data_IF_289975118759
#
_entry.id   IF_289975118759
#
_cell.length_a   1.000
_cell.length_b   1.000
_cell.length_c   1.000
_cell.angle_alpha   90.00
_cell.angle_beta   90.00
_cell.angle_gamma   90.00
#
_symmetry.space_group_name_H-M   'P 1'
#
loop_
_entity.id
_entity.type
_entity.pdbx_description
1 polymer ?
#
# COMPACT_ATOMS: atom_id res chain seq x y z
N UNK A 1 16.54 -1.41 5.04
CA UNK A 1 16.75 -2.09 3.57
C UNK A 1 14.89 -2.96 3.01
N UNK A 2 15.25 -4.11 4.01
CA UNK A 2 14.72 -5.25 4.00
C UNK A 2 13.10 -5.15 3.60
N UNK A 3 12.96 -4.37 4.13
CA UNK A 3 10.97 -3.91 4.40
C UNK A 3 10.38 -3.61 2.89
N UNK A 4 11.52 -2.53 2.68
CA UNK A 4 11.42 -1.52 1.16
C UNK A 4 10.90 -2.70 -0.19
N UNK A 5 11.84 -4.01 -0.08
CA UNK A 5 12.13 -5.44 -0.85
C UNK A 5 10.59 -5.70 -0.81
N UNK A 6 9.97 -6.14 0.26
CA UNK A 6 9.62 -7.19 0.99
C UNK A 6 7.95 -6.44 0.17
N UNK A 7 7.50 -4.82 0.36
CA UNK A 7 7.06 -3.80 0.07
C UNK A 7 6.78 -4.06 -1.55
N UNK A 8 7.87 -3.56 -2.65
CA UNK A 8 7.44 -3.91 -3.78
C UNK A 8 6.94 -5.79 -4.46
N UNK A 9 7.72 -6.42 -3.27
CA UNK A 9 7.35 -7.57 -4.01
C UNK A 9 6.05 -8.42 -3.65
N UNK A 10 5.21 -7.37 -2.84
CA UNK A 10 3.80 -7.37 -2.22
C UNK A 10 3.03 -6.52 -3.40
N UNK A 11 3.54 -5.62 -3.88
CA UNK A 11 2.62 -4.77 -4.84
C UNK A 11 3.14 -5.20 -6.36
N UNK A 12 3.82 -5.66 -6.44
CA UNK A 12 3.85 -6.56 -7.77
C UNK A 12 3.09 -7.95 -7.71
N UNK A 13 2.78 -8.40 -6.49
CA UNK A 13 1.94 -9.25 -6.31
C UNK A 13 0.64 -9.41 -6.61
N UNK A 14 -0.04 -8.14 -6.06
CA UNK A 14 -1.30 -7.59 -6.69
C UNK A 14 -1.61 -7.38 -7.62
N UNK A 15 -0.40 -6.59 -8.50
CA UNK A 15 -0.82 -6.71 -9.95
C UNK A 15 -1.22 -7.72 -10.70
N UNK A 16 -0.49 -8.88 -10.46
CA UNK A 16 -0.93 -10.01 -11.21
C UNK A 16 -2.28 -10.19 -10.69
N UNK A 17 -2.63 -10.52 -9.74
CA UNK A 17 -3.96 -10.78 -9.13
C UNK A 17 -4.64 -10.64 -9.91
N UNK A 18 -4.64 -8.96 -10.26
CA UNK A 18 -5.77 -8.32 -11.29
C UNK A 18 -6.57 -8.51 -12.36
N UNK A 19 -6.01 -9.92 -12.72
CA UNK A 19 -6.57 -10.21 -14.51
C UNK A 19 -8.03 -11.10 -13.98
N UNK A 20 -8.71 -11.46 -13.50
CA UNK A 20 -9.63 -11.77 -12.62
C UNK A 20 -11.01 -11.26 -12.24
N UNK A 21 -11.09 -10.16 -11.80
CA UNK A 21 -12.46 -9.38 -11.34
C UNK A 21 -12.50 -8.25 -11.50
N UNK A 22 -13.24 -7.44 -12.15
CA UNK A 22 -13.61 -6.16 -12.48
C UNK A 22 -14.69 -5.84 -11.43
N UNK A 23 -14.62 -5.51 -10.44
CA UNK A 23 -15.43 -4.36 -9.39
C UNK A 23 -14.95 -2.92 -10.04
N UNK A 24 -15.71 -1.90 -9.96
CA UNK A 24 -15.14 -0.42 -10.38
C UNK A 24 -14.34 0.14 -8.13
N UNK A 25 -15.49 -0.73 -7.67
CA UNK A 25 -15.57 0.02 -6.19
C UNK A 25 -13.61 -0.90 -5.48
N UNK A 26 -13.85 -2.00 -6.10
CA UNK A 26 -12.66 -2.75 -5.52
C UNK A 26 -11.03 -2.50 -6.67
N UNK A 27 -11.60 -1.72 -7.51
CA UNK A 27 -10.41 -0.78 -8.22
C UNK A 27 -9.98 0.25 -7.70
N UNK A 28 -11.34 0.91 -7.43
CA UNK A 28 -10.72 2.38 -6.19
C UNK A 28 -9.74 2.28 -5.21
N UNK A 29 -10.70 0.97 -4.06
CA UNK A 29 -10.07 0.51 -2.96
C UNK A 29 -8.40 -0.32 -3.19
N UNK A 30 -8.06 -0.77 -4.19
CA UNK A 30 -6.79 -1.18 -4.58
C UNK A 30 -6.12 0.12 -4.90
N UNK A 31 -6.52 1.09 -5.71
CA UNK A 31 -5.56 2.27 -5.87
C UNK A 31 -4.98 2.69 -4.69
N UNK A 32 -5.84 3.27 -3.58
CA UNK A 32 -5.66 3.82 -2.55
C UNK A 32 -4.85 3.17 -1.81
N UNK A 33 -5.21 1.47 -2.04
CA UNK A 33 -3.72 0.61 -0.87
C UNK A 33 -2.61 1.28 -1.56
N UNK A 34 -2.47 0.90 -3.04
CA UNK A 34 -0.93 0.81 -3.52
C UNK A 34 -0.55 1.97 -3.22
N UNK A 35 -1.31 3.30 -3.21
CA UNK A 35 -0.66 4.83 -2.58
C UNK A 35 -0.38 4.60 -1.74
N UNK A 36 -1.08 4.47 -0.31
CA UNK A 36 -1.11 4.24 0.95
C UNK A 36 0.29 3.69 1.32
N UNK A 37 0.30 2.29 0.62
CA UNK A 37 1.37 1.20 0.97
C UNK A 37 2.58 2.16 0.37
N UNK A 38 2.84 3.03 -1.12
CA UNK A 38 3.61 3.67 -1.53
C UNK A 38 4.19 4.70 -0.30
N UNK A 39 3.16 5.27 -0.01
CA UNK A 39 3.63 6.40 1.45
C UNK A 39 4.42 5.79 2.59
N UNK A 40 3.58 4.71 2.97
CA UNK A 40 4.58 4.28 4.18
C UNK A 40 6.01 3.66 4.08
N UNK A 41 6.03 3.18 2.63
CA UNK A 41 7.68 2.78 2.01
C UNK A 41 8.95 4.16 2.30
N UNK A 42 7.81 5.66 1.51
CA UNK A 42 8.87 6.77 1.18
C UNK A 42 8.89 7.15 2.96
N UNK A 43 7.76 7.30 3.90
CA UNK A 43 8.08 7.54 5.16
C UNK A 43 8.78 6.73 5.83
N UNK A 44 8.75 5.53 5.50
CA UNK A 44 10.39 4.89 6.46
C UNK A 44 11.75 5.54 5.24
N UNK A 45 11.71 5.57 4.38
CA UNK A 45 13.26 6.35 3.76
C UNK A 45 13.43 7.63 4.05
N UNK A 46 11.82 8.36 4.40
CA UNK A 46 12.28 9.63 4.85
C UNK A 46 12.63 9.60 6.75
N UNK A 47 12.23 8.53 7.41
CA UNK A 47 13.04 8.33 8.83
C UNK A 47 14.26 8.33 8.85
N UNK A 48 14.80 7.01 7.86
CA UNK A 48 16.30 6.57 7.53
C UNK A 48 16.86 7.88 7.42
N UNK A 49 16.51 8.79 6.95
CA UNK A 49 17.32 10.05 6.35
C UNK A 49 17.29 11.23 7.22
N UNK A 50 16.35 10.55 8.29
CA UNK A 50 16.88 11.80 9.64
C UNK A 50 15.70 12.73 9.13
N UNK A 51 14.59 12.75 8.19
CA UNK A 51 13.62 13.24 8.12
C UNK A 51 12.11 13.19 8.81
N UNK A 52 12.16 13.58 9.48
CA UNK A 52 10.85 12.97 10.74
C UNK A 52 9.72 13.64 10.05
N UNK A 53 10.14 14.99 9.63
CA UNK A 53 8.42 15.91 9.10
C UNK A 53 7.98 15.33 8.17
N UNK A 54 8.68 15.05 7.56
CA UNK A 54 8.51 14.25 5.99
C UNK A 54 7.32 12.78 6.39
N UNK A 55 8.54 12.24 6.99
CA UNK A 55 8.27 10.62 7.44
C UNK A 55 6.77 10.94 8.05
N UNK A 56 6.40 11.93 9.22
CA UNK A 56 5.12 11.58 9.71
C UNK A 56 4.32 12.23 8.90
N UNK A 57 4.69 12.86 7.99
CA UNK A 57 3.13 13.47 6.49
C UNK A 57 3.11 12.45 6.00
N UNK A 58 3.82 11.62 5.23
CA UNK A 58 3.80 10.34 4.45
C UNK A 58 2.78 9.11 5.20
N UNK A 59 3.61 9.32 6.31
CA UNK A 59 3.04 8.09 7.79
C UNK A 59 1.17 8.25 7.44
N UNK A 60 0.97 9.45 7.92
CA UNK A 60 -0.31 9.94 8.12
C UNK A 60 -1.21 9.95 7.20
N UNK A 61 -0.80 10.43 5.93
CA UNK A 61 -1.34 9.79 4.24
C UNK A 61 -1.55 8.77 4.02
N UNK A 62 -0.92 7.72 4.20
CA UNK A 62 -1.02 6.21 4.51
C UNK A 62 -2.20 5.64 4.92
N UNK A 63 -2.18 6.05 6.01
CA UNK A 63 -2.65 5.65 7.28
C UNK A 63 -4.50 6.55 7.01
N UNK A 64 -4.54 6.82 6.23
CA UNK A 64 -5.96 8.24 5.64
C UNK A 64 -6.55 6.94 4.68
N UNK A 65 -5.57 6.67 3.61
CA UNK A 65 -5.72 6.10 2.73
C UNK A 65 -6.37 4.33 2.92
N UNK A 66 -5.99 3.61 3.37
CA UNK A 66 -5.88 2.84 4.34
C UNK A 66 -6.82 2.58 5.27
N UNK A 67 -7.08 2.86 6.26
CA UNK A 67 -8.20 2.85 7.34
C UNK A 67 -9.38 2.46 6.76
N UNK A 68 -9.75 2.48 5.90
CA UNK A 68 -11.37 2.42 5.53
C UNK A 68 -11.21 1.07 4.31
N UNK A 69 -10.10 1.03 4.12
CA UNK A 69 -9.99 -0.54 3.04
C UNK A 69 -10.45 -1.79 3.98
N UNK A 70 -11.20 -2.37 3.23
CA UNK A 70 -11.44 -3.92 3.52
C UNK A 70 -10.44 -5.01 3.11
N UNK A 71 -9.40 -5.22 3.77
CA UNK A 71 -8.59 -6.13 3.56
C UNK A 71 -8.56 -7.52 3.68
N UNK A 72 -9.52 -8.08 3.82
CA UNK A 72 -10.06 -9.38 3.71
C UNK A 72 -10.27 -9.51 2.88
N UNK A 73 -11.14 -8.52 2.08
CA UNK A 73 -11.53 -8.58 0.58
C UNK A 73 -10.57 -8.83 -0.25
N UNK A 74 -9.53 -8.22 0.06
CA UNK A 74 -8.66 -8.55 -0.63
C UNK A 74 -7.17 -9.79 -0.03
N UNK A 75 -7.75 -10.27 0.63
CA UNK A 75 -6.17 -11.72 1.33
C UNK A 75 -7.67 -12.77 0.55
N UNK A 76 -8.96 -13.09 0.11
CA UNK A 76 -9.67 -13.90 0.23
C UNK A 76 -9.69 -14.51 -1.28
N UNK A 77 -8.51 -13.90 -2.06
CA UNK A 77 -7.84 -14.18 -4.00
C UNK A 77 -7.07 -15.12 -3.76
N UNK A 78 -6.62 -15.54 -2.42
CA UNK A 78 -5.10 -16.29 -2.59
C UNK A 78 -5.38 -18.25 -2.34
N UNK A 79 -6.45 -18.69 -2.58
CA UNK A 79 -7.27 -19.76 -3.27
C UNK A 79 -7.35 -20.52 -4.39
#
# INVERSE_FOLDING_TARGET
MELASWLDSYIDRLVRLNTKTCDVLAEEQRADLMIGLSNAAEALRASERCDHESAERMLRSALDLIQDIDLDRFALSAH
#
